data_IF_035086213556
#
_entry.id   IF_035086213556
#
_cell.length_a   1.000
_cell.length_b   1.000
_cell.length_c   1.000
_cell.angle_alpha   90.00
_cell.angle_beta   90.00
_cell.angle_gamma   90.00
#
_symmetry.space_group_name_H-M   'P 1'
#
loop_
_entity.id
_entity.type
_entity.pdbx_description
1 polymer ?
#
# COMPACT_ATOMS: atom_id res chain seq x y z
N UNK A 1 -13.87 50.06 -3.75
CA UNK A 1 -12.75 49.29 -2.81
C UNK A 1 -12.38 47.91 -2.79
N UNK A 2 -10.66 48.16 -3.30
CA UNK A 2 -9.89 47.49 -3.33
C UNK A 2 -9.41 46.41 -2.43
N UNK A 3 -9.34 45.27 -1.91
CA UNK A 3 -9.41 44.23 -0.70
C UNK A 3 -7.62 43.62 -1.73
N UNK A 4 -6.19 43.80 -1.26
CA UNK A 4 -5.49 43.26 -1.78
C UNK A 4 -5.20 41.82 -0.70
N UNK A 5 -4.87 40.75 -1.67
CA UNK A 5 -4.40 39.71 -1.06
C UNK A 5 -2.62 39.86 -1.07
N UNK A 6 -2.12 39.77 -0.22
CA UNK A 6 -0.54 39.72 0.44
C UNK A 6 -0.21 38.33 0.35
N UNK A 7 0.32 37.97 -1.00
CA UNK A 7 1.24 37.13 -1.28
C UNK A 7 2.49 37.20 0.02
N UNK A 8 2.39 35.98 0.53
CA UNK A 8 3.67 35.69 1.60
C UNK A 8 4.52 34.87 1.46
N UNK A 9 5.44 35.67 0.49
CA UNK A 9 6.66 34.61 -0.77
C UNK A 9 7.51 33.66 0.83
N UNK A 10 7.80 32.38 0.91
CA UNK A 10 8.17 32.03 1.41
C UNK A 10 9.51 31.57 0.49
N UNK A 11 10.46 32.48 0.87
CA UNK A 11 11.98 32.03 0.35
C UNK A 11 12.36 30.63 0.76
N UNK A 12 12.47 29.29 0.30
CA UNK A 12 13.19 28.23 0.63
C UNK A 12 14.34 28.32 0.11
N UNK A 13 15.52 28.49 1.51
CA UNK A 13 16.91 28.37 1.07
C UNK A 13 17.40 26.83 1.01
N UNK A 14 18.19 26.53 0.15
CA UNK A 14 18.39 25.42 -0.18
C UNK A 14 18.94 24.73 1.24
N UNK A 15 18.64 23.68 1.35
CA UNK A 15 18.81 23.04 2.49
C UNK A 15 19.86 21.74 2.33
N UNK A 16 20.51 21.61 2.10
CA UNK A 16 21.76 20.37 1.92
C UNK A 16 21.15 19.35 3.42
N UNK A 17 20.87 18.77 2.94
CA UNK A 17 19.88 17.33 4.06
C UNK A 17 21.54 16.16 4.56
N UNK A 18 22.20 17.08 5.16
CA UNK A 18 23.29 16.36 5.52
C UNK A 18 23.06 15.21 6.36
N UNK A 19 23.40 14.54 6.53
CA UNK A 19 22.85 13.06 7.18
C UNK A 19 22.98 13.73 9.08
N UNK A 20 21.93 13.31 9.49
CA UNK A 20 21.27 13.82 11.02
C UNK A 20 23.11 13.86 11.53
N UNK A 21 23.62 14.47 12.35
CA UNK A 21 24.91 14.34 13.07
C UNK A 21 24.24 13.74 14.56
N UNK A 22 24.85 12.51 14.86
CA UNK A 22 24.88 11.93 16.39
C UNK A 22 24.17 12.52 17.01
N UNK A 23 24.90 13.71 17.66
CA UNK A 23 23.86 15.03 18.49
C UNK A 23 22.33 15.08 18.26
N UNK A 24 22.02 15.40 16.90
CA UNK A 24 20.62 15.14 16.24
C UNK A 24 19.83 13.96 16.69
N UNK A 25 20.05 12.81 16.01
CA UNK A 25 19.35 11.48 16.73
C UNK A 25 19.41 11.11 18.31
N UNK A 26 20.38 12.23 19.05
CA UNK A 26 20.28 11.58 20.61
C UNK A 26 19.70 12.83 21.10
N UNK A 27 19.50 14.00 21.03
CA UNK A 27 18.63 14.77 21.06
C UNK A 27 16.78 14.33 20.51
N UNK A 28 16.56 13.95 19.46
CA UNK A 28 15.34 13.52 19.17
C UNK A 28 15.42 11.93 19.66
N UNK A 29 16.10 11.25 20.32
CA UNK A 29 15.62 10.07 20.97
C UNK A 29 15.26 10.66 22.47
N UNK A 30 15.61 11.98 22.80
CA UNK A 30 15.78 12.29 24.27
C UNK A 30 14.03 12.90 24.10
N UNK A 31 14.08 13.90 23.33
CA UNK A 31 12.61 14.34 22.88
C UNK A 31 11.91 13.09 23.14
N UNK A 32 11.44 12.30 22.33
CA UNK A 32 10.73 11.21 22.17
C UNK A 32 10.31 10.66 23.28
N UNK A 33 11.59 10.28 24.29
CA UNK A 33 11.60 9.90 25.82
C UNK A 33 10.55 10.43 26.69
N UNK A 34 10.88 11.74 26.29
CA UNK A 34 9.67 12.19 27.02
C UNK A 34 8.53 12.63 26.72
N UNK A 35 7.73 12.19 25.64
CA UNK A 35 6.62 12.14 24.90
C UNK A 35 5.61 10.57 25.26
N UNK A 36 6.75 9.80 26.03
CA UNK A 36 5.78 8.55 26.71
C UNK A 36 5.34 7.43 25.09
N UNK A 37 5.48 6.58 25.05
CA UNK A 37 4.70 5.49 24.44
C UNK A 37 3.20 5.63 24.03
N UNK A 38 2.91 5.65 22.56
CA UNK A 38 2.07 5.48 22.37
C UNK A 38 1.07 3.80 22.31
N UNK A 39 -0.11 3.83 22.62
CA UNK A 39 -0.51 2.11 23.00
C UNK A 39 -1.31 2.41 21.31
N UNK A 40 -1.09 0.94 21.52
CA UNK A 40 -1.57 0.26 19.93
C UNK A 40 -1.95 -0.44 19.38
N UNK A 41 -2.88 -0.36 18.89
CA UNK A 41 -3.50 -1.90 18.42
C UNK A 41 -3.39 -2.47 17.15
N UNK A 42 -3.19 -3.68 17.06
CA UNK A 42 -2.84 -4.45 15.97
C UNK A 42 -3.77 -4.97 15.09
N UNK A 43 -4.22 -4.69 14.03
CA UNK A 43 -4.90 -6.13 13.16
C UNK A 43 -4.44 -6.90 11.93
N UNK A 44 -4.07 -7.99 12.03
CA UNK A 44 -3.25 -8.80 11.21
C UNK A 44 -1.75 -8.97 11.37
N UNK A 45 -1.03 -9.57 12.45
CA UNK A 45 -0.19 -9.82 12.93
C UNK A 45 0.59 -10.81 12.08
N UNK A 46 0.29 -11.31 10.98
CA UNK A 46 1.46 -12.52 10.73
C UNK A 46 2.19 -11.53 8.75
N UNK A 47 2.76 -12.27 8.35
CA UNK A 47 3.36 -12.32 7.35
C UNK A 47 3.99 -10.43 7.47
N UNK A 48 3.34 -9.93 6.41
CA UNK A 48 3.29 -8.21 5.85
C UNK A 48 3.51 -7.51 7.67
N UNK A 49 2.26 -7.70 8.25
CA UNK A 49 2.37 -7.56 9.67
C UNK A 49 2.84 -7.73 10.70
N UNK A 50 3.84 -8.63 10.86
CA UNK A 50 4.82 -8.96 11.83
C UNK A 50 6.35 -8.19 11.23
N UNK A 51 6.43 -8.28 9.98
CA UNK A 51 7.65 -6.96 9.43
C UNK A 51 7.06 -5.58 10.09
N UNK A 52 6.31 -5.02 9.18
CA UNK A 52 6.02 -3.93 9.73
C UNK A 52 6.31 -3.51 11.43
N UNK A 53 5.55 -4.72 12.49
CA UNK A 53 5.33 -4.67 13.68
C UNK A 53 6.72 -4.72 14.35
N UNK A 54 8.26 -5.38 13.86
CA UNK A 54 9.23 -5.34 13.83
C UNK A 54 9.67 -3.92 13.74
N UNK A 55 9.07 -3.17 12.61
CA UNK A 55 9.85 -2.10 12.11
C UNK A 55 9.87 -0.91 13.77
N UNK A 56 8.15 -0.83 13.85
CA UNK A 56 7.65 -0.44 15.30
C UNK A 56 8.36 -0.15 16.27
N UNK A 57 8.86 -1.43 16.83
CA UNK A 57 9.26 -2.20 17.82
C UNK A 57 10.72 -1.20 18.24
N UNK A 58 11.58 -0.98 16.62
CA UNK A 58 12.49 -0.42 16.43
C UNK A 58 12.80 0.68 16.84
N UNK A 59 12.28 1.32 16.93
CA UNK A 59 11.22 2.97 17.35
C UNK A 59 11.18 3.14 18.83
N UNK A 60 10.85 2.26 19.43
CA UNK A 60 11.16 2.12 20.86
C UNK A 60 9.38 3.48 21.24
N UNK A 61 8.72 3.65 20.57
CA UNK A 61 7.60 4.62 20.65
C UNK A 61 6.39 4.01 20.63
N UNK A 62 6.23 2.66 20.49
CA UNK A 62 4.88 2.19 20.51
C UNK A 62 4.72 0.74 21.84
N UNK A 63 3.81 0.82 22.23
CA UNK A 63 3.52 0.07 23.51
C UNK A 63 2.41 -0.91 22.73
N UNK A 64 2.32 -2.24 22.07
CA UNK A 64 1.17 -3.03 21.63
C UNK A 64 0.74 -3.61 22.55
N UNK A 65 -0.59 -3.36 22.82
CA UNK A 65 -1.70 -3.96 23.96
C UNK A 65 -2.31 -4.43 23.92
N UNK A 66 -2.91 -4.61 22.12
CA UNK A 66 -3.99 -5.68 21.76
C UNK A 66 -3.45 -6.16 20.16
N UNK A 67 -3.59 -7.21 19.76
CA UNK A 67 -3.46 -8.11 18.62
C UNK A 67 -4.86 -8.67 18.10
N UNK A 68 -4.44 -8.82 16.58
CA UNK A 68 -5.83 -9.13 16.52
C UNK A 68 -5.25 -10.08 15.20
N UNK A 69 -5.96 -11.44 14.70
CA UNK A 69 -5.51 -12.36 13.32
C UNK A 69 -6.81 -13.11 13.64
N UNK A 70 -7.37 -13.38 12.34
CA UNK A 70 -8.32 -14.62 11.90
C UNK A 70 -7.60 -16.35 12.33
N UNK A 71 -5.87 -16.12 12.11
CA UNK A 71 -5.52 -16.99 12.12
C UNK A 71 -4.52 -17.11 13.22
N UNK A 72 -4.44 -17.75 14.82
CA UNK A 72 -4.20 -17.66 15.33
C UNK A 72 -2.93 -18.61 15.64
N UNK A 73 -3.10 -19.58 14.87
CA UNK A 73 -1.83 -20.79 15.10
C UNK A 73 -1.00 -20.72 13.90
N UNK A 74 -1.25 -19.73 12.78
CA UNK A 74 -0.26 -19.50 11.97
C UNK A 74 1.06 -19.11 12.69
N UNK A 75 2.35 -19.32 11.75
CA UNK A 75 3.43 -19.31 12.20
C UNK A 75 4.01 -17.98 13.04
N UNK A 76 3.48 -16.62 12.05
CA UNK A 76 3.75 -15.23 11.66
C UNK A 76 2.72 -14.70 13.18
N UNK A 77 1.44 -15.15 13.41
CA UNK A 77 0.52 -15.13 14.72
C UNK A 77 1.59 -15.47 15.91
N UNK A 78 1.56 -16.77 15.99
CA UNK A 78 2.39 -17.14 16.91
C UNK A 78 4.01 -16.14 17.73
N UNK A 79 4.68 -16.17 16.69
CA UNK A 79 5.97 -15.14 16.44
C UNK A 79 5.39 -13.81 17.32
N UNK A 80 4.81 -13.07 16.52
CA UNK A 80 4.05 -11.64 16.92
C UNK A 80 3.01 -11.85 18.93
N UNK A 81 2.54 -12.78 19.06
CA UNK A 81 2.12 -13.69 20.25
C UNK A 81 3.37 -13.49 21.29
N UNK A 82 4.51 -14.48 20.88
CA UNK A 82 5.11 -14.86 21.88
C UNK A 82 6.34 -13.53 22.00
N UNK A 83 6.17 -12.49 21.08
CA UNK A 83 7.06 -11.20 21.02
C UNK A 83 6.16 -9.90 21.81
N UNK A 84 5.22 -9.77 22.21
CA UNK A 84 4.16 -9.37 23.47
C UNK A 84 3.26 -9.85 23.85
N UNK A 85 3.91 -11.08 24.88
CA UNK A 85 3.17 -11.52 25.52
C UNK A 85 2.38 -10.92 26.91
N UNK A 86 2.12 -9.72 26.98
CA UNK A 86 1.38 -9.14 27.72
C UNK A 86 0.61 -8.32 26.54
N UNK A 87 -0.21 -8.60 25.50
CA UNK A 87 -1.06 -7.83 24.87
C UNK A 87 -2.08 -8.88 24.58
N UNK A 88 -3.57 -8.26 25.06
CA UNK A 88 -4.53 -9.28 24.85
C UNK A 88 -5.09 -9.46 23.34
N UNK A 89 -5.12 -10.59 22.93
CA UNK A 89 -5.23 -11.32 21.59
C UNK A 89 -6.59 -11.53 21.50
N UNK A 90 -7.19 -11.30 19.95
CA UNK A 90 -8.74 -11.20 19.83
C UNK A 90 -8.36 -11.88 18.41
N UNK A 91 -9.26 -12.91 17.89
CA UNK A 91 -10.09 -13.59 16.61
C UNK A 91 -10.81 -11.89 15.53
N UNK A 92 -11.38 -11.66 16.55
CA UNK A 92 -12.41 -10.61 15.95
C UNK A 92 -12.27 -8.97 16.64
N UNK A 93 -11.86 -8.26 15.28
CA UNK A 93 -11.03 -6.94 15.44
C UNK A 93 -12.38 -5.65 16.65
N UNK A 94 -13.77 -6.29 15.86
CA UNK A 94 -14.65 -5.81 16.48
C UNK A 94 -14.80 -5.65 18.39
N UNK A 95 -14.37 -6.83 18.59
CA UNK A 95 -14.48 -7.19 20.04
C UNK A 95 -13.32 -6.27 20.57
N UNK A 96 -12.14 -6.58 19.99
CA UNK A 96 -11.26 -5.93 20.72
C UNK A 96 -11.15 -4.54 20.42
N UNK A 97 -12.02 -3.52 19.59
CA UNK A 97 -12.39 -2.59 19.82
C UNK A 97 -13.38 -2.34 21.01
N UNK A 98 -14.59 -3.27 21.10
CA UNK A 98 -15.14 -2.98 22.67
C UNK A 98 -14.34 -3.25 23.53
N UNK A 99 -14.04 -4.19 23.81
CA UNK A 99 -13.02 -4.14 25.19
C UNK A 99 -12.08 -3.36 25.49
N UNK A 100 -11.21 -3.02 24.47
CA UNK A 100 -9.85 -2.03 24.91
C UNK A 100 -9.81 -0.91 23.93
N UNK A 101 -11.00 -0.91 23.10
CA UNK A 101 -10.91 0.73 22.69
C UNK A 101 -10.44 2.10 23.53
N UNK A 102 -11.03 1.93 24.78
CA UNK A 102 -10.25 3.32 25.53
C UNK A 102 -8.89 2.80 26.36
N UNK A 103 -8.21 1.83 25.75
CA UNK A 103 -6.64 1.25 25.91
C UNK A 103 -5.31 1.70 25.28
N UNK A 104 -5.96 1.99 24.18
CA UNK A 104 -5.46 2.22 22.89
C UNK A 104 -5.49 3.52 22.06
N UNK A 105 -4.57 4.24 21.46
CA UNK A 105 -4.71 5.95 20.63
C UNK A 105 -4.84 5.25 19.29
N UNK A 106 -3.70 4.29 19.21
CA UNK A 106 -3.83 3.72 17.60
C UNK A 106 -3.93 2.64 17.18
N UNK A 107 -4.68 2.66 15.90
CA UNK A 107 -4.46 1.00 15.58
C UNK A 107 -3.79 0.74 14.05
N UNK A 108 -2.81 -0.18 13.44
CA UNK A 108 -1.93 -0.32 13.14
C UNK A 108 -2.50 -1.39 11.84
N UNK A 109 -3.20 -1.51 10.41
CA UNK A 109 -3.99 -2.50 10.65
C UNK A 109 -2.95 -3.25 8.92
N UNK A 110 -2.96 -4.36 9.06
CA UNK A 110 -2.05 -4.81 7.94
C UNK A 110 -2.92 -6.13 7.41
N UNK A 111 -3.72 -6.29 7.57
CA UNK A 111 -5.05 -7.34 6.60
C UNK A 111 -5.23 -7.48 5.12
N UNK A 112 -5.59 -8.73 4.71
CA UNK A 112 -6.24 -7.83 2.95
C UNK A 112 -6.58 -7.15 2.72
N UNK A 113 -6.16 -6.79 1.68
CA UNK A 113 -6.41 -5.47 1.00
C UNK A 113 -8.43 -5.21 1.04
N UNK A 114 -9.13 -6.04 1.38
CA UNK A 114 -10.75 -5.90 1.29
C UNK A 114 -10.90 -6.02 2.69
N UNK A 115 -10.46 -5.84 3.88
CA UNK A 115 -10.78 -5.93 5.05
C UNK A 115 -10.09 -4.41 5.99
N UNK A 116 -9.12 -3.64 5.18
CA UNK A 116 -9.20 -2.19 5.33
C UNK A 116 -9.83 -1.08 5.59
N UNK A 117 -10.82 -1.13 4.84
CA UNK A 117 -11.94 -0.27 5.07
C UNK A 117 -12.42 -0.67 6.15
N UNK A 118 -13.71 -1.84 6.39
CA UNK A 118 -14.05 -1.66 7.73
C UNK A 118 -13.49 -1.50 8.66
N UNK A 119 -12.42 -1.93 9.13
CA UNK A 119 -11.41 -1.92 10.59
C UNK A 119 -10.88 0.16 10.28
N UNK A 120 -10.14 0.07 9.31
CA UNK A 120 -10.23 1.84 9.38
C UNK A 120 -11.25 2.91 9.98
N UNK A 121 -12.61 2.68 9.37
CA UNK A 121 -14.04 3.52 9.38
C UNK A 121 -14.22 2.98 11.03
N UNK A 122 -13.84 1.82 11.22
CA UNK A 122 -13.94 2.05 12.83
C UNK A 122 -13.33 2.20 13.88
N UNK A 123 -12.35 2.25 13.24
CA UNK A 123 -11.10 3.22 14.25
C UNK A 123 -11.49 4.88 14.19
N UNK A 124 -11.32 5.38 13.21
CA UNK A 124 -11.79 6.80 12.91
C UNK A 124 -13.04 7.02 13.39
N UNK A 125 -14.28 6.09 13.37
CA UNK A 125 -15.29 6.80 14.26
C UNK A 125 -15.21 6.56 15.84
N UNK A 126 -14.07 5.83 16.20
CA UNK A 126 -13.88 5.62 17.70
C UNK A 126 -12.86 6.81 17.79
N UNK A 127 -12.35 7.39 17.20
CA UNK A 127 -11.43 8.72 17.85
C UNK A 127 -10.09 8.51 17.48
N UNK A 128 -9.17 7.12 16.89
CA UNK A 128 -8.10 6.54 17.21
C UNK A 128 -7.45 7.12 15.60
N UNK A 129 -6.04 7.17 16.56
CA UNK A 129 -5.14 7.77 14.89
C UNK A 129 -4.94 6.01 13.97
N UNK A 130 -4.67 6.33 12.36
CA UNK A 130 -4.52 4.95 11.98
C UNK A 130 -3.65 4.76 10.72
N UNK A 131 -2.92 3.66 11.23
CA UNK A 131 -1.96 3.25 10.40
C UNK A 131 -2.43 2.21 9.27
N UNK A 132 -2.37 2.08 8.13
CA UNK A 132 -3.03 1.36 7.17
C UNK A 132 -2.68 1.06 6.01
N UNK A 133 -2.21 -0.22 5.97
CA UNK A 133 -1.21 -0.80 4.63
C UNK A 133 -2.14 -0.78 3.68
N UNK A 134 -0.87 -0.80 2.43
CA UNK A 134 -1.29 -0.17 1.20
C UNK A 134 -1.81 -1.68 0.35
N UNK A 135 -2.83 -1.59 -0.45
CA UNK A 135 -3.80 -0.48 -0.89
C UNK A 135 -4.63 -0.12 0.22
N UNK A 136 -4.93 1.17 0.67
CA UNK A 136 -5.79 1.74 1.57
C UNK A 136 -7.21 1.40 1.33
N UNK A 137 -7.95 0.89 -0.18
CA UNK A 137 -8.80 0.35 0.24
C UNK A 137 -9.16 -0.22 -1.32
N UNK A 138 -10.30 -0.68 -1.44
CA UNK A 138 -10.39 -2.00 -2.46
C UNK A 138 -10.87 -1.38 -3.81
N UNK A 139 -12.10 -0.29 -3.50
CA UNK A 139 -12.88 0.65 -4.42
C UNK A 139 -12.51 1.73 -4.38
N UNK A 140 -12.66 2.61 -5.16
CA UNK A 140 -12.84 3.92 -5.30
C UNK A 140 -13.96 4.49 -3.87
N UNK A 141 -14.70 4.39 -4.36
CA UNK A 141 -16.21 4.26 -3.48
C UNK A 141 -15.48 4.12 -1.76
N UNK A 142 -14.98 3.39 -1.18
CA UNK A 142 -13.95 2.98 0.10
C UNK A 142 -12.99 4.05 0.37
N UNK A 143 -12.32 4.24 -1.00
CA UNK A 143 -11.12 5.52 -0.27
C UNK A 143 -11.71 6.44 -0.33
N UNK A 144 -12.67 6.78 -1.21
CA UNK A 144 -13.28 8.36 -1.22
C UNK A 144 -14.23 8.50 0.46
N UNK A 145 -14.76 7.37 1.20
CA UNK A 145 -15.26 7.83 2.08
C UNK A 145 -14.21 7.54 3.37
N UNK A 146 -13.48 6.84 2.91
CA UNK A 146 -12.01 7.21 3.64
C UNK A 146 -10.70 8.51 4.10
N UNK A 147 -11.06 9.05 2.99
CA UNK A 147 -10.56 10.66 2.50
C UNK A 147 -11.57 11.21 2.98
N UNK A 148 -12.85 11.47 2.82
CA UNK A 148 -13.98 11.88 3.92
C UNK A 148 -13.76 12.55 5.35
N UNK A 149 -13.79 11.17 6.12
CA UNK A 149 -13.62 10.65 7.00
C UNK A 149 -12.47 10.73 7.86
N UNK A 150 -10.95 10.80 7.30
CA UNK A 150 -9.92 11.89 7.95
C UNK A 150 -9.80 13.22 8.09
N UNK A 151 -10.81 13.92 6.43
CA UNK A 151 -10.85 15.31 6.85
C UNK A 151 -11.78 15.87 7.24
N UNK A 152 -13.13 15.01 8.15
CA UNK A 152 -13.65 15.37 9.35
C UNK A 152 -13.14 15.33 10.70
N UNK A 153 -12.07 14.49 10.60
CA UNK A 153 -10.69 14.20 12.24
C UNK A 153 -9.89 15.01 11.86
N UNK A 154 -9.84 16.32 11.74
CA UNK A 154 -8.27 16.66 10.98
C UNK A 154 -7.36 16.62 12.09
N UNK A 155 -7.65 16.06 13.69
CA UNK A 155 -6.68 16.03 14.88
C UNK A 155 -6.50 14.59 15.08
N UNK A 156 -6.59 13.73 13.83
CA UNK A 156 -6.79 12.41 13.97
C UNK A 156 -5.27 12.39 13.17
N UNK A 157 -4.12 11.07 13.25
CA UNK A 157 -3.03 11.16 12.43
C UNK A 157 -3.75 9.61 11.10
N UNK A 158 -3.81 9.95 10.12
CA UNK A 158 -4.12 8.97 9.40
C UNK A 158 -2.55 8.77 7.87
N UNK A 159 -2.17 7.46 8.47
CA UNK A 159 -1.00 6.75 7.62
C UNK A 159 -1.18 5.97 6.69
N UNK A 160 -0.67 6.02 5.56
CA UNK A 160 -0.33 4.54 4.56
C UNK A 160 0.55 3.85 4.47
N UNK A 161 0.40 2.71 4.15
CA UNK A 161 1.49 1.90 4.20
C UNK A 161 2.73 1.81 3.37
N UNK A 162 2.36 3.02 2.69
CA UNK A 162 3.69 2.39 1.28
C UNK A 162 5.14 2.81 1.54
N UNK A 163 6.08 2.04 1.53
CA UNK A 163 7.44 2.05 2.29
C UNK A 163 8.41 2.34 1.31
N UNK A 164 7.68 2.88 0.09
CA UNK A 164 8.43 3.27 -1.24
C UNK A 164 8.66 5.09 -0.92
N UNK A 165 7.82 5.73 0.19
CA UNK A 165 8.07 6.87 0.41
C UNK A 165 9.33 6.97 1.65
N UNK A 166 9.94 5.79 2.16
CA UNK A 166 10.97 6.12 2.92
C UNK A 166 12.29 5.91 2.09
N UNK A 167 12.24 5.24 1.07
CA UNK A 167 13.30 4.88 0.13
C UNK A 167 14.11 6.18 -0.30
N UNK A 168 15.15 5.97 -0.78
CA UNK A 168 15.97 6.63 -1.56
C UNK A 168 15.67 7.04 -2.67
N UNK A 169 14.78 6.27 -3.50
CA UNK A 169 14.91 6.41 -4.92
C UNK A 169 13.37 7.38 -4.73
N UNK A 170 12.75 7.73 -3.69
CA UNK A 170 11.43 8.57 -3.36
C UNK A 170 12.25 10.08 -3.45
N UNK A 171 13.55 9.95 -2.66
CA UNK A 171 14.07 11.10 -2.58
C UNK A 171 14.42 11.60 -4.00
N UNK A 172 14.87 11.00 -4.74
CA UNK A 172 16.09 10.71 -5.47
C UNK A 172 15.45 11.74 -6.82
N UNK A 173 13.99 10.89 -6.59
CA UNK A 173 12.86 11.46 -7.95
C UNK A 173 12.70 12.58 -7.80
N UNK A 174 12.11 13.43 -6.31
CA UNK A 174 11.69 14.55 -5.70
C UNK A 174 12.58 15.31 -6.41
N UNK A 175 13.83 14.98 -5.49
CA UNK A 175 15.19 16.30 -6.05
C UNK A 175 15.55 16.61 -7.23
N UNK A 176 15.44 15.86 -8.66
CA UNK A 176 15.21 15.75 -10.20
C UNK A 176 14.07 16.42 -10.08
N UNK A 177 13.29 16.11 -9.96
CA UNK A 177 11.90 16.89 -10.25
C UNK A 177 11.84 18.85 -10.23
N UNK A 178 12.02 18.68 -8.51
CA UNK A 178 12.54 19.98 -8.17
C UNK A 178 13.60 20.69 -8.99
N UNK A 179 14.60 20.17 -9.27
CA UNK A 179 15.60 21.06 -10.02
C UNK A 179 15.81 21.09 -11.56
N UNK A 180 14.35 20.53 -11.97
CA UNK A 180 13.85 20.29 -13.29
C UNK A 180 15.18 19.49 -14.28
N UNK A 181 15.21 18.25 -13.74
CA UNK A 181 16.06 17.59 -14.67
C UNK A 181 14.97 16.75 -15.22
N UNK A 182 13.80 15.97 -14.20
CA UNK A 182 12.84 15.38 -14.75
C UNK A 182 12.32 16.64 -15.33
N UNK A 183 11.74 17.31 -16.42
CA UNK A 183 10.49 18.08 -17.04
C UNK A 183 9.78 17.61 -17.72
N UNK A 184 8.69 18.11 -18.11
CA UNK A 184 7.95 17.95 -19.99
C UNK A 184 7.96 16.43 -20.29
N UNK A 185 7.41 15.48 -18.71
CA UNK A 185 7.19 14.06 -19.06
C UNK A 185 5.51 13.83 -19.86
N UNK A 186 6.25 12.97 -21.17
CA UNK A 186 4.80 13.02 -21.57
C UNK A 186 4.06 11.18 -21.76
N UNK A 187 4.93 10.69 -21.28
CA UNK A 187 4.81 8.96 -21.40
C UNK A 187 5.54 8.49 -20.08
N UNK A 188 4.96 7.63 -19.60
CA UNK A 188 5.09 6.53 -18.88
C UNK A 188 5.17 4.91 -18.63
N UNK A 189 6.39 3.93 -18.77
CA UNK A 189 5.70 2.86 -18.85
C UNK A 189 6.02 2.03 -17.13
N UNK A 190 4.94 1.70 -17.15
CA UNK A 190 5.36 1.36 -15.41
C UNK A 190 5.18 -0.59 -15.86
N UNK A 191 5.79 -1.16 -14.58
CA UNK A 191 5.53 -2.62 -15.30
C UNK A 191 5.72 -3.92 -14.13
N UNK A 192 5.16 -4.97 -13.89
CA UNK A 192 5.52 -5.63 -12.79
C UNK A 192 5.23 -7.15 -12.98
N UNK A 193 6.26 -7.65 -14.00
CA UNK A 193 6.04 -9.33 -14.86
C UNK A 193 6.60 -10.17 -13.94
N UNK A 194 6.58 -10.60 -12.44
CA UNK A 194 6.78 -11.35 -11.76
C UNK A 194 4.85 -11.88 -11.80
N UNK A 195 5.29 -13.28 -11.80
CA UNK A 195 3.55 -14.07 -11.33
C UNK A 195 2.75 -14.05 -10.24
N UNK A 196 3.46 -13.07 -9.89
CA UNK A 196 2.79 -13.05 -7.84
C UNK A 196 1.53 -12.97 -7.85
N UNK A 197 1.06 -12.48 -9.13
CA UNK A 197 -0.87 -12.35 -8.53
C UNK A 197 -1.59 -13.32 -9.93
N UNK A 198 -0.33 -13.76 -10.40
CA UNK A 198 -0.81 -15.22 -10.85
C UNK A 198 -0.11 -16.50 -10.37
N UNK A 199 -1.18 -17.38 -10.32
CA UNK A 199 -0.70 -18.57 -9.96
C UNK A 199 -1.16 -20.12 -10.80
N UNK A 200 -1.18 -19.72 -11.85
CA UNK A 200 -1.50 -20.37 -12.92
C UNK A 200 -2.84 -21.38 -12.72
N UNK A 201 -4.02 -20.59 -12.53
CA UNK A 201 -5.10 -20.87 -12.58
C UNK A 201 -5.29 -21.51 -13.91
N UNK A 202 -6.44 -22.67 -13.64
CA UNK A 202 -6.84 -22.90 -15.22
C UNK A 202 -8.38 -21.88 -15.68
N UNK A 203 -8.03 -20.99 -16.88
CA UNK A 203 -8.68 -19.88 -17.08
C UNK A 203 -10.10 -20.29 -17.85
N UNK A 204 -9.95 -22.03 -17.45
CA UNK A 204 -11.28 -22.41 -17.94
C UNK A 204 -12.62 -22.86 -17.03
N UNK A 205 -12.05 -22.67 -15.89
CA UNK A 205 -12.97 -22.67 -14.52
C UNK A 205 -14.22 -22.15 -15.00
N UNK A 206 -15.27 -22.97 -14.67
CA UNK A 206 -16.89 -22.57 -14.61
C UNK A 206 -17.58 -21.91 -13.31
N UNK A 207 -16.81 -22.60 -11.80
CA UNK A 207 -17.12 -22.07 -10.41
C UNK A 207 -15.94 -22.02 -9.77
N UNK A 208 -16.22 -21.45 -8.63
CA UNK A 208 -14.82 -21.15 -7.70
C UNK A 208 -14.54 -22.65 -7.15
N UNK A 209 -13.19 -23.19 -6.73
CA UNK A 209 -13.01 -23.88 -6.03
C UNK A 209 -13.06 -24.65 -5.21
N UNK A 210 -13.27 -26.02 -5.25
CA UNK A 210 -14.61 -26.47 -3.98
C UNK A 210 -13.63 -26.73 -2.53
N UNK A 211 -14.85 -26.66 -1.56
CA UNK A 211 -14.44 -27.01 -0.09
C UNK A 211 -13.32 -27.79 0.42
N UNK A 212 -12.11 -27.62 1.24
CA UNK A 212 -11.38 -28.11 1.37
C UNK A 212 -11.20 -27.76 3.19
N UNK A 213 -10.93 -28.44 3.92
CA UNK A 213 -10.89 -28.51 5.76
C UNK A 213 -10.09 -27.24 5.89
N UNK A 214 -11.05 -26.23 6.75
CA UNK A 214 -10.60 -25.45 7.52
C UNK A 214 -9.41 -25.25 8.15
N UNK A 215 -8.05 -24.93 7.97
CA UNK A 215 -6.87 -24.73 9.09
C UNK A 215 -7.56 -24.65 10.82
N UNK A 216 -6.73 -25.39 11.07
CA UNK A 216 -6.91 -25.24 12.77
C UNK A 216 -6.50 -24.10 13.60
N UNK A 217 -7.44 -23.60 14.15
CA UNK A 217 -7.34 -22.27 15.23
C UNK A 217 -7.23 -21.09 13.84
N UNK A 218 -8.20 -21.30 12.64
CA UNK A 218 -8.48 -20.14 11.57
C UNK A 218 -10.10 -19.91 11.73
N UNK A 219 -10.52 -18.64 12.00
CA UNK A 219 -11.75 -18.53 11.78
C UNK A 219 -12.03 -17.69 10.53
N UNK A 220 -12.70 -18.74 9.38
CA UNK A 220 -12.58 -18.46 8.46
C UNK A 220 -14.04 -17.76 7.60
N UNK A 221 -14.63 -17.99 8.61
CA UNK A 221 -16.12 -16.55 8.79
C UNK A 221 -15.24 -15.17 8.79
N UNK A 222 -15.34 -14.94 9.68
CA UNK A 222 -14.29 -13.59 10.46
C UNK A 222 -13.40 -13.03 8.82
N UNK A 223 -12.43 -14.02 8.30
CA UNK A 223 -11.88 -13.86 6.69
C UNK A 223 -12.49 -12.91 6.28
N UNK A 224 -14.12 -12.97 5.89
CA UNK A 224 -14.16 -13.06 4.42
C UNK A 224 -14.88 -11.19 5.08
N UNK A 225 -14.57 -10.51 6.80
CA UNK A 225 -15.11 -9.40 6.88
C UNK A 225 -16.61 -8.84 6.02
N UNK A 226 -16.35 -8.28 5.10
CA UNK A 226 -17.79 -7.52 4.50
C UNK A 226 -17.50 -8.54 2.91
N UNK A 227 -16.85 -9.38 2.93
CA UNK A 227 -16.71 -10.11 1.30
C UNK A 227 -17.59 -11.22 0.98
N UNK A 228 -18.63 -11.67 -0.11
CA UNK A 228 -18.91 -12.60 -0.17
C UNK A 228 -18.60 -13.77 0.73
N UNK A 229 -18.98 -14.26 1.14
CA UNK A 229 -18.49 -15.84 1.86
C UNK A 229 -18.18 -17.06 0.76
N UNK A 230 -17.11 -17.72 0.55
CA UNK A 230 -16.69 -18.90 -0.31
C UNK A 230 -16.20 -19.93 0.93
N UNK A 231 -16.67 -21.25 0.55
CA UNK A 231 -15.69 -22.24 1.15
C UNK A 231 -14.42 -22.30 1.26
N UNK A 232 -13.73 -22.54 2.52
CA UNK A 232 -12.42 -22.30 2.19
C UNK A 232 -11.68 -23.45 1.18
N UNK A 233 -10.91 -23.00 0.52
CA UNK A 233 -9.71 -23.39 -0.48
C UNK A 233 -8.44 -22.80 0.13
N UNK A 234 -7.59 -23.48 0.00
CA UNK A 234 -6.10 -23.02 0.18
C UNK A 234 -5.55 -21.94 -1.21
N UNK A 235 -6.40 -22.02 -2.41
CA UNK A 235 -6.23 -21.00 -3.68
C UNK A 235 -6.49 -19.69 -2.83
N UNK A 236 -6.99 -19.57 -2.02
CA UNK A 236 -7.49 -18.27 -1.13
C UNK A 236 -6.04 -17.62 -0.47
N UNK A 237 -5.77 -18.20 0.49
CA UNK A 237 -5.19 -18.70 2.27
C UNK A 237 -4.12 -19.22 1.69
N UNK A 238 -2.85 -18.75 2.33
CA UNK A 238 -2.62 -17.40 3.26
C UNK A 238 -2.30 -15.88 2.10
N UNK A 239 -2.37 -16.17 0.80
CA UNK A 239 -1.89 -14.99 -0.16
C UNK A 239 -2.24 -14.83 -1.10
N UNK A 240 -2.95 -15.94 -2.09
CA UNK A 240 -3.20 -16.49 -3.29
C UNK A 240 -4.36 -15.50 -3.60
N UNK A 241 -5.27 -14.90 -2.52
CA UNK A 241 -6.74 -14.09 -2.61
C UNK A 241 -6.25 -12.66 -3.37
N UNK A 242 -5.32 -12.64 -3.40
CA UNK A 242 -4.65 -11.19 -4.16
C UNK A 242 -5.22 -11.50 -5.85
N UNK A 243 -5.48 -12.47 -6.34
CA UNK A 243 -5.60 -12.88 -7.78
C UNK A 243 -7.21 -13.09 -7.97
N UNK A 244 -8.28 -13.08 -6.82
CA UNK A 244 -9.39 -13.38 -7.21
C UNK A 244 -10.01 -11.88 -7.23
N UNK A 245 -11.23 -11.98 -7.45
CA UNK A 245 -12.21 -10.72 -7.94
C UNK A 245 -12.33 -10.28 -6.62
N UNK A 246 -13.41 -11.22 -6.00
CA UNK A 246 -13.92 -11.17 -4.59
C UNK A 246 -12.87 -10.58 -3.44
N UNK A 247 -11.42 -11.04 -3.82
CA UNK A 247 -10.80 -10.19 -2.63
C UNK A 247 -9.49 -9.94 -3.26
N UNK A 248 -8.95 -9.72 -4.43
CA UNK A 248 -8.04 -9.07 -4.41
C UNK A 248 -8.14 -8.07 -5.53
N UNK A 249 -7.40 -7.34 -6.07
CA UNK A 249 -6.81 -6.04 -6.90
C UNK A 249 -6.08 -6.33 -8.15
N UNK A 250 -5.40 -7.85 -8.07
CA UNK A 250 -4.63 -7.66 -9.20
C UNK A 250 -3.06 -7.57 -9.29
N UNK A 251 -2.52 -7.48 -9.95
CA UNK A 251 -1.37 -6.83 -10.42
C UNK A 251 -1.04 -5.49 -9.85
N UNK A 252 -1.63 -5.04 -10.62
CA UNK A 252 -2.19 -3.71 -11.19
C UNK A 252 -2.35 -2.85 -9.31
N UNK A 253 -3.43 -3.46 -8.61
CA UNK A 253 -3.92 -2.72 -7.18
C UNK A 253 -2.37 -3.78 -6.22
N UNK A 254 -2.28 -4.31 -6.63
CA UNK A 254 -0.82 -4.68 -5.31
C UNK A 254 0.44 -3.97 -5.47
N UNK A 255 0.66 -3.94 -6.43
CA UNK A 255 1.82 -2.56 -7.40
C UNK A 255 2.18 -1.91 -8.00
N UNK A 256 0.65 -1.73 -8.26
CA UNK A 256 0.47 0.06 -9.13
C UNK A 256 1.13 0.81 -8.04
N UNK A 257 0.22 1.01 -6.67
CA UNK A 257 0.81 1.79 -5.55
C UNK A 257 2.45 1.92 -4.95
N UNK A 258 3.02 1.02 -5.56
CA UNK A 258 4.56 0.94 -5.82
C UNK A 258 5.37 2.08 -6.67
N UNK A 259 4.98 1.78 -7.49
CA UNK A 259 5.57 1.67 -9.01
C UNK A 259 5.50 3.15 -9.25
N UNK A 260 3.47 3.94 -9.40
CA UNK A 260 3.64 4.90 -10.33
C UNK A 260 3.34 5.65 -9.03
N UNK A 261 3.14 5.45 -7.62
CA UNK A 261 2.97 6.30 -6.53
C UNK A 261 3.70 7.63 -6.95
N UNK A 262 4.95 7.45 -6.82
CA UNK A 262 6.31 8.56 -6.49
C UNK A 262 5.62 9.30 -7.92
N UNK A 263 5.77 8.85 -9.08
CA UNK A 263 5.16 9.67 -10.59
C UNK A 263 3.86 10.15 -10.46
N UNK A 264 3.13 9.59 -9.30
CA UNK A 264 2.15 10.48 -9.62
C UNK A 264 1.68 11.53 -8.81
N UNK A 265 2.59 11.99 -7.68
CA UNK A 265 2.90 12.99 -6.64
C UNK A 265 3.91 13.80 -7.44
N UNK A 266 5.17 13.58 -7.44
CA UNK A 266 5.84 14.59 -8.13
C UNK A 266 5.76 15.11 -9.32
N UNK A 267 4.52 14.31 -10.29
CA UNK A 267 3.86 15.02 -11.80
C UNK A 267 2.47 15.39 -11.32
N UNK A 268 2.25 15.26 -10.35
CA UNK A 268 1.00 16.03 -10.04
C UNK A 268 -0.46 15.47 -10.96
N UNK A 269 -0.38 13.98 -11.28
CA UNK A 269 -1.24 13.26 -12.06
C UNK A 269 -2.47 13.55 -12.06
N UNK A 270 -2.99 13.70 -10.47
CA UNK A 270 -4.41 14.01 -10.20
C UNK A 270 -5.05 12.39 -10.78
N UNK A 271 -6.66 12.21 -11.38
CA UNK A 271 -6.77 11.63 -11.62
C UNK A 271 -7.11 11.14 -13.23
N UNK A 272 -7.00 10.07 -13.84
CA UNK A 272 -6.86 9.97 -14.90
C UNK A 272 -8.02 10.42 -15.48
N UNK A 273 -8.62 10.93 -17.30
CA UNK A 273 -9.46 11.23 -17.57
C UNK A 273 -10.37 10.28 -18.61
N UNK A 274 -9.13 9.20 -18.94
CA UNK A 274 -9.58 7.97 -19.94
C UNK A 274 -8.33 6.89 -19.32
N UNK A 275 -9.22 5.69 -19.18
CA UNK A 275 -8.91 4.57 -18.68
C UNK A 275 -8.88 3.25 -20.10
N UNK A 276 -8.02 3.07 -20.65
CA UNK A 276 -8.19 1.83 -22.10
C UNK A 276 -7.84 0.89 -21.89
N UNK A 277 -8.31 -0.37 -21.41
CA UNK A 277 -7.94 -1.56 -21.77
C UNK A 277 -6.84 -2.18 -23.12
N UNK A 278 -6.02 -2.46 -23.23
CA UNK A 278 -5.50 -2.23 -24.59
C UNK A 278 -4.75 -3.79 -24.97
N UNK A 279 -4.87 -4.45 -23.66
CA UNK A 279 -5.04 -6.13 -24.39
C UNK A 279 -4.97 -7.01 -22.28
N UNK A 280 -5.35 -8.11 -22.77
CA UNK A 280 -5.71 -9.02 -21.44
C UNK A 280 -5.38 -10.30 -22.04
N UNK A 281 -4.59 -11.05 -21.61
CA UNK A 281 -4.89 -12.69 -21.51
C UNK A 281 -4.95 -13.26 -20.15
N UNK A 282 -5.86 -14.58 -20.57
CA UNK A 282 -5.74 -16.05 -19.60
C UNK A 282 -6.96 -14.59 -18.45
N UNK A 283 -7.82 -13.65 -19.27
CA UNK A 283 -9.17 -13.48 -18.67
C UNK A 283 -10.22 -14.33 -18.43
N UNK A 284 -10.60 -14.35 -17.33
CA UNK A 284 -12.33 -14.69 -17.21
C UNK A 284 -13.16 -14.43 -16.20
N UNK A 285 -14.19 -14.57 -15.35
CA UNK A 285 -15.07 -13.99 -14.36
C UNK A 285 -14.75 -14.00 -13.37
N UNK A 286 -13.59 -14.66 -12.60
CA UNK A 286 -13.17 -14.90 -11.16
C UNK A 286 -12.13 -14.39 -10.87
N UNK A 287 -11.28 -14.70 -11.46
CA UNK A 287 -9.68 -14.06 -11.33
C UNK A 287 -9.25 -13.38 -12.59
N UNK A 288 -8.24 -12.04 -11.73
CA UNK A 288 -7.02 -11.20 -12.74
C UNK A 288 -7.00 -11.86 -13.58
N UNK A 289 -6.43 -11.33 -15.20
CA UNK A 289 -5.86 -11.95 -16.07
C UNK A 289 -4.46 -11.94 -15.72
N UNK A 290 -4.27 -13.26 -16.24
CA UNK A 290 -2.49 -13.61 -16.66
C UNK A 290 -1.86 -12.61 -17.23
N UNK A 291 -1.82 -11.71 -17.98
CA UNK A 291 -1.34 -10.39 -17.58
C UNK A 291 -2.20 -9.22 -18.51
N UNK A 292 -1.84 -8.14 -18.25
CA UNK A 292 -2.33 -7.49 -18.99
C UNK A 292 -1.91 -5.97 -19.18
N UNK A 293 -2.60 -4.91 -20.64
CA UNK A 293 -1.70 -3.50 -20.90
C UNK A 293 -2.89 -2.51 -20.24
N UNK A 294 -2.95 -1.75 -19.58
CA UNK A 294 -3.79 -0.72 -19.47
C UNK A 294 -3.02 0.50 -19.48
N UNK A 295 -3.79 1.65 -20.38
CA UNK A 295 -3.25 2.72 -20.74
C UNK A 295 -4.13 3.69 -19.53
N UNK A 296 -3.66 5.12 -19.02
CA UNK A 296 -4.05 6.08 -18.33
C UNK A 296 -3.85 7.44 -19.08
N UNK A 297 -4.64 8.18 -19.32
CA UNK A 297 -4.32 9.44 -19.69
C UNK A 297 -4.59 10.34 -18.86
N UNK A 298 -3.77 11.57 -18.61
CA UNK A 298 -3.74 12.38 -17.63
C UNK A 298 -4.35 13.87 -18.43
N UNK A 299 -4.52 15.05 -17.99
CA UNK A 299 -4.52 16.04 -18.45
C UNK A 299 -3.23 17.05 -18.41
N UNK A 300 -3.00 18.28 -19.53
CA UNK A 300 -2.57 18.96 -19.16
C UNK A 300 -2.57 19.70 -17.38
N UNK A 301 -1.18 19.97 -16.78
CA UNK A 301 -1.23 20.39 -15.35
C UNK A 301 -0.12 21.82 -15.01
N UNK A 302 -0.76 22.90 -15.00
CA UNK A 302 -0.49 23.92 -14.98
C UNK A 302 0.95 24.17 -16.35
N UNK A 303 2.38 24.01 -15.93
CA UNK A 303 3.27 24.19 -16.90
C UNK A 303 3.72 22.55 -17.50
N UNK A 304 2.80 21.45 -17.00
CA UNK A 304 3.57 20.14 -17.68
C UNK A 304 2.46 19.59 -18.55
N UNK A 305 2.97 19.14 -19.31
CA UNK A 305 1.66 18.36 -20.80
C UNK A 305 1.03 17.88 -20.05
N UNK A 306 0.10 17.81 -20.87
CA UNK A 306 -0.69 15.87 -21.01
C UNK A 306 0.41 15.30 -21.60
N UNK A 307 -0.13 13.91 -20.27
CA UNK A 307 0.73 12.37 -19.93
C UNK A 307 -0.06 11.14 -20.53
N UNK A 308 0.63 10.22 -20.42
CA UNK A 308 -0.41 8.74 -20.21
C UNK A 308 0.60 8.13 -19.42
N UNK A 309 0.36 7.44 -18.57
CA UNK A 309 1.31 6.20 -18.14
C UNK A 309 0.47 4.43 -18.72
N UNK A 310 1.32 3.89 -19.37
CA UNK A 310 1.12 2.54 -19.53
C UNK A 310 1.45 1.83 -18.78
N UNK A 311 0.59 0.67 -17.94
CA UNK A 311 0.61 -0.56 -17.53
C UNK A 311 0.97 -1.50 -17.49
N UNK A 312 2.03 -2.24 -17.49
CA UNK A 312 2.02 -4.01 -18.00
C UNK A 312 2.25 -4.72 -17.01
N UNK A 313 1.55 -5.90 -17.03
CA UNK A 313 1.73 -7.00 -15.92
C UNK A 313 1.81 -8.28 -17.04
N UNK A 314 2.47 -9.41 -16.29
CA UNK A 314 2.19 -10.85 -16.46
C UNK A 314 3.85 -11.17 -17.61
N UNK A 315 3.92 -12.56 -17.41
CA UNK A 315 5.11 -13.06 -18.03
C UNK A 315 5.21 -12.54 -19.20
N UNK A 316 6.15 -12.05 -20.18
CA UNK A 316 6.23 -11.77 -21.14
C UNK A 316 6.13 -10.60 -21.68
N UNK A 317 4.71 -10.17 -21.05
CA UNK A 317 4.38 -8.84 -21.25
C UNK A 317 4.99 -7.55 -21.01
N UNK A 318 5.99 -7.24 -21.86
CA UNK A 318 7.24 -5.92 -21.32
C UNK A 318 6.72 -4.74 -21.95
N UNK A 319 6.79 -3.56 -21.59
CA UNK A 319 7.05 -2.38 -22.06
C UNK A 319 8.33 -2.46 -23.52
N UNK A 320 7.71 -1.79 -24.77
CA UNK A 320 8.39 -2.16 -25.61
C UNK A 320 9.92 -0.86 -25.06
N UNK A 321 11.42 -1.42 -25.34
CA UNK A 321 12.48 -0.97 -24.86
C UNK A 321 12.47 0.61 -25.70
N UNK A 322 12.58 1.66 -25.15
CA UNK A 322 13.25 3.09 -26.31
C UNK A 322 14.04 2.60 -27.15
N UNK A 323 14.29 3.01 -28.44
CA UNK A 323 15.33 3.01 -29.15
C UNK A 323 16.99 3.55 -28.26
N UNK A 324 17.97 3.13 -28.57
CA UNK A 324 19.17 3.28 -27.89
C UNK A 324 19.48 3.08 -26.42
N UNK A 325 18.46 2.46 -25.40
CA UNK A 325 18.47 2.07 -24.28
C UNK A 325 19.25 1.05 -23.95
N UNK A 326 19.81 0.06 -25.18
CA UNK A 326 20.82 -0.86 -25.07
C UNK A 326 22.25 -0.53 -25.52
N UNK A 327 22.31 0.55 -25.89
CA UNK A 327 23.87 0.87 -26.38
C UNK A 327 24.48 1.54 -25.57
N UNK A 328 23.77 2.17 -24.26
CA UNK A 328 24.44 2.74 -23.34
C UNK A 328 25.56 1.92 -22.73
N UNK A 329 26.90 2.66 -23.22
CA UNK A 329 28.05 2.09 -22.79
C UNK A 329 28.48 2.36 -20.47
N UNK A 330 27.16 2.64 -19.99
CA UNK A 330 27.41 2.94 -19.11
C UNK A 330 26.59 1.42 -18.15
N UNK A 331 27.61 0.73 -17.98
CA UNK A 331 27.56 -0.37 -16.98
C UNK A 331 26.74 -1.60 -17.11
N UNK A 332 26.88 -2.84 -16.84
CA UNK A 332 26.43 -4.37 -17.86
C UNK A 332 24.99 -3.95 -17.14
N UNK A 333 23.99 -3.07 -16.41
CA UNK A 333 22.46 -3.60 -16.39
C UNK A 333 21.66 -2.50 -16.79
N UNK A 334 21.49 -2.88 -17.60
CA UNK A 334 20.34 -2.52 -18.93
C UNK A 334 19.44 -3.50 -17.48
N UNK A 335 18.40 -2.62 -17.14
CA UNK A 335 17.66 -3.59 -15.87
C UNK A 335 17.08 -5.05 -16.78
N UNK A 336 17.48 -5.85 -16.75
CA UNK A 336 17.15 -7.31 -17.36
C UNK A 336 15.81 -7.01 -16.96
N UNK A 337 14.82 -6.59 -17.84
CA UNK A 337 13.48 -6.71 -17.91
C UNK A 337 13.00 -8.13 -17.24
N UNK A 338 13.63 -8.31 -15.70
CA UNK A 338 12.82 -9.05 -15.20
C UNK A 338 12.16 -8.93 -13.56
N UNK A 339 11.51 -8.23 -13.94
CA UNK A 339 10.86 -7.43 -12.31
C UNK A 339 9.79 -6.58 -12.39
N UNK A 340 10.35 -5.57 -11.80
CA UNK A 340 8.97 -4.21 -11.61
C UNK A 340 10.14 -3.11 -11.99
N UNK A 341 9.06 -2.47 -12.77
CA UNK A 341 10.20 -1.13 -13.01
C UNK A 341 9.14 0.30 -13.15
N UNK A 342 9.32 1.54 -13.59
CA UNK A 342 8.58 2.45 -14.10
C UNK A 342 10.01 3.42 -15.04
N UNK A 343 9.66 3.40 -16.17
CA UNK A 343 10.54 4.35 -16.75
C UNK A 343 9.92 5.42 -17.41
N UNK A 344 9.87 6.91 -17.38
CA UNK A 344 9.62 8.21 -17.67
C UNK A 344 10.44 8.74 -19.24
#
# INVERSE_FOLDING_TARGET
>A
KKSGLAAAGVMMGGLATAAPTAQKAEDKKKRFAKLGKVNVAWVGMANRGREVMKEFEKTGMANIVAMCDVDLKSKGSQESIAAHPKAKVYTDFRKMFDEMGSKFEAVVVETPDFSHFPCVMLALNQGKHVYVEKPMGRTFYECELMIQAAKRNPHLVTQGGNQGHSDRNYYQFKAWTEAGIIKNVTHVDAHMNNSRRWHGYDVNIDRFPQAEPIPDGMDWDLWHTTQQFHEFNPKYHPGNWRSWYDFGMGALGDWGAHLIDTIHEFLHLGLPYEITPVKFEGWNTYFFPMSSTINFKFPRRGDMPAMDITWWDGIGNYPPVPEGYGESKMGADVPTIGGQSAAA
#
